data_IF_973608311055
#
_entry.id   IF_973608311055
#
_cell.length_a   1.000
_cell.length_b   1.000
_cell.length_c   1.000
_cell.angle_alpha   90.00
_cell.angle_beta   90.00
_cell.angle_gamma   90.00
#
_symmetry.space_group_name_H-M   'P 1'
#
loop_
_entity.id
_entity.type
_entity.pdbx_description
1 polymer ?
#
# COMPACT_ATOMS: atom_id res chain seq x y z
N UNK A 1 44.99 -8.91 30.11
CA UNK A 1 44.50 -9.22 28.39
C UNK A 1 42.90 -10.02 28.26
N UNK A 2 42.51 -10.70 29.92
CA UNK A 2 40.82 -10.71 29.89
C UNK A 2 40.05 -10.02 29.91
N UNK A 3 40.30 -8.58 30.43
CA UNK A 3 39.22 -7.71 30.46
C UNK A 3 38.99 -6.80 29.01
N UNK A 4 40.29 -6.78 28.24
CA UNK A 4 40.07 -6.16 26.45
C UNK A 4 39.40 -7.52 25.63
N UNK A 5 39.59 -8.53 26.12
CA UNK A 5 39.13 -9.56 25.11
C UNK A 5 37.49 -10.07 25.54
N UNK A 6 36.72 -9.44 26.86
CA UNK A 6 35.16 -10.00 26.55
C UNK A 6 34.54 -8.07 26.44
N UNK A 7 35.39 -6.93 26.48
CA UNK A 7 35.05 -5.86 26.37
C UNK A 7 34.80 -5.98 24.55
N UNK A 8 35.79 -6.47 23.92
CA UNK A 8 35.87 -6.42 22.44
C UNK A 8 34.79 -7.28 22.18
N UNK A 9 34.66 -8.29 22.46
CA UNK A 9 33.68 -9.36 22.38
C UNK A 9 32.14 -8.52 23.01
N UNK A 10 32.32 -8.35 23.37
CA UNK A 10 30.89 -7.16 23.74
C UNK A 10 30.41 -6.24 22.38
N UNK A 11 31.25 -5.33 22.25
CA UNK A 11 31.48 -4.52 21.03
C UNK A 11 30.90 -4.85 20.05
N UNK A 12 31.62 -6.34 19.67
CA UNK A 12 31.10 -7.04 18.30
C UNK A 12 29.60 -7.44 18.42
N UNK A 13 29.63 -8.10 19.42
CA UNK A 13 28.07 -8.63 19.63
C UNK A 13 27.04 -7.94 19.34
N UNK A 14 27.07 -5.90 20.05
CA UNK A 14 26.40 -5.15 19.83
C UNK A 14 26.38 -4.17 18.59
N UNK A 15 27.70 -4.62 17.65
CA UNK A 15 28.18 -4.33 15.58
C UNK A 15 27.08 -5.51 15.34
N UNK A 16 27.25 -6.68 15.49
CA UNK A 16 26.23 -7.25 15.14
C UNK A 16 25.02 -7.29 15.45
N UNK A 17 24.25 -7.24 16.87
CA UNK A 17 22.90 -7.24 16.98
C UNK A 17 22.64 -6.05 16.19
N UNK A 18 23.12 -4.21 15.64
CA UNK A 18 22.52 -3.75 15.18
C UNK A 18 22.46 -3.83 13.51
N UNK A 19 23.54 -4.86 13.36
CA UNK A 19 23.51 -5.10 11.52
C UNK A 19 22.62 -5.94 11.24
N UNK A 20 21.68 -6.93 12.40
CA UNK A 20 20.95 -8.20 12.08
C UNK A 20 19.79 -7.74 12.52
N UNK A 21 19.28 -6.50 13.29
CA UNK A 21 18.12 -5.71 12.94
C UNK A 21 18.20 -4.93 12.03
N UNK A 22 19.51 -4.56 11.45
CA UNK A 22 18.83 -3.35 9.42
C UNK A 22 18.58 -4.51 8.70
N UNK A 23 19.25 -6.17 9.13
CA UNK A 23 18.80 -6.77 7.77
C UNK A 23 17.66 -6.91 8.08
N UNK A 24 17.02 -7.26 9.17
CA UNK A 24 15.49 -7.60 8.95
C UNK A 24 14.88 -6.51 8.69
N UNK A 25 15.06 -5.22 8.95
CA UNK A 25 14.35 -4.51 8.79
C UNK A 25 14.22 -4.01 7.39
N UNK A 26 15.18 -4.48 6.48
CA UNK A 26 15.20 -4.34 4.90
C UNK A 26 14.48 -5.24 4.70
N UNK A 27 14.30 -6.63 4.68
CA UNK A 27 13.28 -7.86 4.41
C UNK A 27 12.06 -7.43 4.79
N UNK A 28 11.71 -7.06 6.30
CA UNK A 28 10.04 -6.38 5.91
C UNK A 28 9.78 -5.50 5.27
N UNK A 29 10.85 -4.18 4.92
CA UNK A 29 10.70 -3.44 3.66
C UNK A 29 10.31 -3.97 2.34
N UNK A 30 10.89 -5.11 2.62
CA UNK A 30 11.20 -5.19 0.67
C UNK A 30 9.51 -6.26 0.90
N UNK A 31 8.89 -6.97 1.56
CA UNK A 31 8.13 -7.84 1.46
C UNK A 31 6.98 -6.58 1.44
N UNK A 32 7.06 -5.56 2.10
CA UNK A 32 5.96 -4.31 2.20
C UNK A 32 6.01 -4.27 0.58
N UNK A 33 7.52 -3.73 0.30
CA UNK A 33 7.32 -3.23 -1.17
C UNK A 33 6.75 -4.03 -1.93
N UNK A 34 7.04 -5.35 -2.01
CA UNK A 34 6.41 -6.21 -3.04
C UNK A 34 4.75 -6.16 -2.65
N UNK A 35 4.37 -6.05 -1.46
CA UNK A 35 2.84 -6.19 -1.68
C UNK A 35 2.09 -4.99 -2.04
N UNK A 36 3.00 -3.78 -2.01
CA UNK A 36 2.40 -2.67 -2.45
C UNK A 36 2.43 -2.27 -3.88
N UNK A 37 3.17 -3.24 -4.58
CA UNK A 37 3.62 -3.31 -6.12
C UNK A 37 3.87 -1.39 -6.62
N UNK A 38 3.94 -1.83 -7.96
CA UNK A 38 4.53 -0.90 -8.62
C UNK A 38 3.72 0.54 -8.84
N UNK A 39 3.66 1.59 -7.79
CA UNK A 39 2.46 2.26 -7.63
C UNK A 39 3.49 3.64 -8.48
N UNK A 40 3.70 3.91 -9.58
CA UNK A 40 3.83 5.27 -10.21
C UNK A 40 2.80 6.25 -10.01
N UNK A 41 3.11 7.07 -9.96
CA UNK A 41 1.88 8.12 -9.87
C UNK A 41 2.12 8.98 -11.05
N UNK A 42 1.57 8.07 -11.90
CA UNK A 42 1.63 8.52 -13.54
C UNK A 42 0.22 9.29 -14.03
N UNK A 43 -0.03 10.40 -14.85
CA UNK A 43 -1.25 11.10 -15.27
C UNK A 43 -1.73 9.50 -16.08
N UNK A 44 -2.65 8.70 -15.66
CA UNK A 44 -3.07 8.10 -16.14
C UNK A 44 -3.83 6.77 -15.10
N UNK A 45 -2.79 6.33 -14.12
CA UNK A 45 -2.80 5.59 -13.15
C UNK A 45 -4.09 5.77 -12.44
N UNK A 46 -5.14 6.46 -12.58
CA UNK A 46 -5.94 7.42 -11.45
C UNK A 46 -7.28 6.11 -11.63
N UNK A 47 -7.46 5.65 -10.69
CA UNK A 47 -8.55 4.58 -10.17
C UNK A 47 -9.69 4.87 -10.16
N UNK A 48 -10.03 6.28 -9.93
CA UNK A 48 -11.41 6.80 -9.57
C UNK A 48 -11.40 8.51 -9.89
N UNK A 49 -12.38 8.99 -10.64
CA UNK A 49 -12.64 10.15 -10.86
C UNK A 49 -13.55 10.60 -9.26
N UNK A 50 -13.20 12.15 -9.03
CA UNK A 50 -14.17 12.93 -8.69
C UNK A 50 -14.27 14.33 -9.02
N UNK A 51 -15.64 14.38 -10.01
CA UNK A 51 -15.65 15.43 -10.53
C UNK A 51 -17.10 16.14 -9.40
N UNK A 52 -16.56 17.45 -9.06
CA UNK A 52 -17.62 18.00 -7.90
C UNK A 52 -18.16 19.37 -8.91
N UNK A 53 -17.72 19.96 -9.99
CA UNK A 53 -18.14 21.03 -10.58
C UNK A 53 -17.87 20.62 -12.21
N UNK A 54 -18.66 21.65 -13.14
CA UNK A 54 -20.07 21.82 -12.86
C UNK A 54 -20.90 20.72 -12.69
N UNK A 55 -20.61 19.57 -12.78
CA UNK A 55 -21.74 18.04 -12.06
C UNK A 55 -20.97 17.43 -11.34
N UNK A 56 -21.67 16.94 -10.38
CA UNK A 56 -21.00 16.22 -9.14
C UNK A 56 -21.44 15.08 -9.69
N UNK A 57 -20.14 14.09 -9.63
CA UNK A 57 -20.01 12.37 -10.11
C UNK A 57 -18.88 11.82 -9.65
N UNK A 58 -18.38 10.85 -8.80
CA UNK A 58 -17.79 9.84 -8.53
C UNK A 58 -17.67 8.51 -9.52
N UNK A 59 -17.11 8.77 -10.15
CA UNK A 59 -16.61 7.35 -10.79
C UNK A 59 -15.89 6.69 -11.04
N UNK A 60 -15.42 5.05 -10.70
CA UNK A 60 -15.03 4.06 -10.50
C UNK A 60 -14.42 3.59 -11.99
N UNK A 61 -13.17 4.16 -12.50
CA UNK A 61 -12.61 3.72 -13.73
C UNK A 61 -12.43 2.18 -14.12
N UNK A 62 -12.28 1.37 -12.88
CA UNK A 62 -12.70 -0.26 -13.46
C UNK A 62 -13.37 -0.59 -13.29
N UNK A 63 -14.19 -0.15 -12.53
CA UNK A 63 -16.00 -0.97 -12.74
C UNK A 63 -16.86 -0.38 -12.98
N UNK A 64 -16.78 0.48 -13.66
CA UNK A 64 -17.60 1.61 -14.42
C UNK A 64 -18.28 2.73 -13.15
N UNK A 65 -18.54 1.90 -12.33
CA UNK A 65 -19.76 2.15 -11.10
C UNK A 65 -19.27 3.57 -10.67
N UNK A 66 -20.46 4.68 -10.95
CA UNK A 66 -20.52 5.65 -10.73
C UNK A 66 -21.45 6.14 -9.49
N UNK A 67 -21.40 7.29 -9.03
CA UNK A 67 -22.43 7.83 -7.72
C UNK A 67 -22.76 9.52 -7.77
N UNK A 68 -23.84 9.74 -8.05
CA UNK A 68 -24.02 10.93 -8.22
C UNK A 68 -23.73 12.44 -6.57
N UNK A 69 -24.07 11.37 -5.65
CA UNK A 69 -24.04 11.75 -4.00
C UNK A 69 -22.33 12.07 -3.80
N UNK A 70 -21.80 13.27 -4.31
CA UNK A 70 -20.53 13.08 -4.24
C UNK A 70 -19.90 13.42 -2.68
N UNK A 71 -20.60 14.40 -1.99
CA UNK A 71 -20.79 14.78 -0.69
C UNK A 71 -20.85 13.34 0.28
N UNK A 72 -21.54 12.50 -0.15
CA UNK A 72 -21.82 11.12 0.81
C UNK A 72 -20.40 10.30 0.64
N UNK A 73 -20.49 10.26 -0.48
CA UNK A 73 -18.50 9.37 -1.06
C UNK A 73 -17.23 10.26 -0.28
N UNK A 74 -17.30 11.47 -0.41
CA UNK A 74 -16.21 12.22 0.58
C UNK A 74 -16.76 11.98 1.96
N UNK A 75 -18.07 11.88 2.76
CA UNK A 75 -18.11 11.68 3.70
C UNK A 75 -17.86 10.04 4.62
N UNK A 76 -17.77 9.11 3.56
CA UNK A 76 -17.45 7.76 3.69
C UNK A 76 -18.27 6.62 3.01
N UNK A 77 -19.32 7.18 2.08
CA UNK A 77 -20.00 6.24 1.69
C UNK A 77 -19.57 5.55 0.68
N UNK A 78 -18.54 4.93 0.75
CA UNK A 78 -17.89 3.72 -0.24
C UNK A 78 -17.82 2.61 -0.32
N UNK A 79 -19.27 1.96 0.00
CA UNK A 79 -19.62 0.56 0.37
C UNK A 79 -19.65 0.04 -1.24
N UNK A 80 -20.74 0.89 -1.82
CA UNK A 80 -21.02 0.22 -3.46
C UNK A 80 -19.54 0.42 -4.19
N UNK A 81 -18.86 1.23 -3.87
CA UNK A 81 -17.36 1.13 -4.56
C UNK A 81 -16.53 0.10 -4.16
N UNK A 82 -16.32 -0.48 -3.23
CA UNK A 82 -15.50 -1.75 -2.33
C UNK A 82 -15.99 -2.74 -2.84
N UNK A 83 -17.65 -3.21 -3.33
CA UNK A 83 -18.43 -4.21 -3.67
C UNK A 83 -17.76 -4.34 -4.91
N UNK A 84 -18.30 -3.35 -5.60
CA UNK A 84 -17.85 -3.34 -7.15
C UNK A 84 -16.17 -3.81 -7.61
N UNK A 85 -15.27 -3.37 -6.45
CA UNK A 85 -14.19 -3.41 -6.82
C UNK A 85 -13.57 -4.89 -6.20
N UNK A 86 -14.49 -5.24 -5.62
CA UNK A 86 -14.14 -7.18 -5.23
C UNK A 86 -14.84 -8.00 -6.08
N UNK A 87 -15.73 -7.71 -6.60
CA UNK A 87 -16.20 -8.51 -7.64
C UNK A 87 -15.41 -8.45 -8.77
N UNK A 88 -14.55 -6.96 -9.69
CA UNK A 88 -13.82 -6.99 -10.30
C UNK A 88 -12.72 -7.50 -10.59
N UNK A 89 -11.83 -7.82 -9.11
CA UNK A 89 -10.88 -8.43 -9.01
C UNK A 89 -11.35 -10.15 -8.62
N UNK A 90 -12.12 -10.18 -8.44
CA UNK A 90 -12.35 -12.01 -8.34
C UNK A 90 -12.75 -12.42 -9.83
N UNK A 91 -13.30 -11.35 -10.49
CA UNK A 91 -13.39 -11.72 -12.29
C UNK A 91 -12.30 -11.95 -12.45
N UNK A 92 -11.09 -10.85 -12.56
CA UNK A 92 -9.48 -11.11 -13.03
C UNK A 92 -8.98 -12.22 -12.99
N UNK A 93 -9.01 -12.47 -10.98
CA UNK A 93 -8.65 -13.68 -11.13
C UNK A 93 -9.46 -15.27 -11.41
N UNK A 94 -10.52 -15.40 -11.54
CA UNK A 94 -11.33 -16.01 -12.42
C UNK A 94 -10.79 -16.56 -14.19
N UNK A 95 -10.18 -15.74 -14.80
CA UNK A 95 -9.78 -15.72 -16.11
C UNK A 95 -8.09 -15.51 -16.50
N UNK A 96 -7.34 -15.79 -15.07
CA UNK A 96 -6.01 -16.09 -14.86
C UNK A 96 -5.64 -17.32 -14.69
#
# INVERSE_FOLDING_TARGET
>A
NEKSQIQNRAAAMRVLESRLLLLKQAEENAEKKALAGDIKASWGDQIRSYVLHPYQMVKDLRTEHEVGNTQGVLDGDLDGFIDAGIRWRAQGESQS
#
